data_IF_580109169193
#
_entry.id   IF_580109169193
#
_cell.length_a   1.000
_cell.length_b   1.000
_cell.length_c   1.000
_cell.angle_alpha   90.00
_cell.angle_beta   90.00
_cell.angle_gamma   90.00
#
_symmetry.space_group_name_H-M   'P 1'
#
loop_
_entity.id
_entity.type
_entity.pdbx_description
1 polymer ?
#
# COMPACT_ATOMS: atom_id res chain seq x y z
N UNK A 1 35.16 -9.49 10.47
CA UNK A 1 34.76 -8.76 10.95
C UNK A 1 33.94 -8.39 10.06
N UNK A 2 32.25 -8.58 9.99
CA UNK A 2 31.57 -8.33 9.28
C UNK A 2 30.94 -6.77 9.59
N UNK A 3 30.23 -6.48 8.22
CA UNK A 3 29.84 -4.87 8.79
C UNK A 3 28.00 -5.25 8.29
N UNK A 4 27.43 -5.00 9.48
CA UNK A 4 25.67 -4.51 9.63
C UNK A 4 24.94 -4.95 8.97
N UNK A 5 24.13 -5.75 9.49
CA UNK A 5 22.57 -6.46 9.39
C UNK A 5 21.90 -5.79 10.68
N UNK A 6 21.52 -4.73 10.45
CA UNK A 6 20.72 -4.10 12.12
C UNK A 6 20.08 -3.08 11.23
N UNK A 7 19.38 -2.98 9.67
CA UNK A 7 18.06 -2.13 9.57
C UNK A 7 16.79 -2.95 9.13
N UNK A 8 16.46 -3.94 9.49
CA UNK A 8 15.42 -4.44 8.66
C UNK A 8 14.66 -4.45 9.92
N UNK A 9 15.09 -5.07 11.01
CA UNK A 9 13.89 -5.09 12.19
C UNK A 9 12.76 -3.82 12.60
N UNK A 10 13.26 -2.69 11.61
CA UNK A 10 12.17 -1.48 12.32
C UNK A 10 11.07 -1.46 10.99
N UNK A 11 11.24 -2.49 10.58
CA UNK A 11 10.19 -2.51 8.85
C UNK A 11 9.43 -3.63 9.07
N UNK A 12 9.32 -4.37 10.02
CA UNK A 12 8.16 -5.46 10.32
C UNK A 12 7.28 -5.23 11.12
N UNK A 13 6.37 -3.89 11.29
CA UNK A 13 5.33 -3.42 12.18
C UNK A 13 4.58 -2.49 10.86
N UNK A 14 4.86 -2.32 9.27
CA UNK A 14 4.60 -1.38 8.51
C UNK A 14 5.31 -1.95 7.17
N UNK A 15 5.53 -3.02 6.57
CA UNK A 15 6.09 -3.24 5.33
C UNK A 15 4.61 -2.97 4.09
N UNK A 16 4.87 -2.30 3.62
CA UNK A 16 3.82 -2.56 1.88
C UNK A 16 4.60 -2.27 0.62
N UNK A 17 5.10 -3.68 0.42
CA UNK A 17 5.60 -4.90 -0.50
C UNK A 17 5.27 -4.30 -1.63
N UNK A 18 4.29 -4.54 -1.87
CA UNK A 18 3.58 -3.79 -3.29
C UNK A 18 2.88 -2.99 -3.65
N UNK A 19 2.68 -1.67 -2.50
CA UNK A 19 2.76 -0.16 -2.81
C UNK A 19 3.75 0.26 -3.09
N UNK A 20 4.79 -0.57 -2.02
CA UNK A 20 6.63 0.45 -2.52
C UNK A 20 7.24 -0.01 -4.28
N UNK A 21 6.12 -0.72 -4.52
CA UNK A 21 6.65 -1.22 -6.33
C UNK A 21 5.53 -0.17 -6.91
N UNK A 22 4.63 0.40 -6.68
CA UNK A 22 4.14 1.33 -7.52
C UNK A 22 4.23 2.83 -7.49
N UNK A 23 4.87 2.73 -8.50
CA UNK A 23 4.88 4.51 -9.03
C UNK A 23 4.96 5.27 -9.70
N UNK A 24 3.60 4.39 -10.39
CA UNK A 24 2.62 5.13 -11.73
C UNK A 24 1.55 3.96 -11.76
N UNK A 25 0.22 4.88 -12.20
CA UNK A 25 -1.12 3.68 -12.64
C UNK A 25 -0.60 2.71 -13.50
N UNK A 26 0.14 2.88 -14.08
CA UNK A 26 0.66 2.10 -15.13
C UNK A 26 0.86 0.49 -14.50
N UNK A 27 1.85 0.70 -13.49
CA UNK A 27 2.28 -0.67 -12.75
C UNK A 27 1.15 -1.63 -12.29
N UNK A 28 -0.11 -0.98 -12.39
CA UNK A 28 -0.88 -1.93 -11.61
C UNK A 28 -1.28 -3.06 -12.95
N UNK A 29 -1.16 -2.67 -14.26
CA UNK A 29 -1.34 -3.62 -15.08
C UNK A 29 -0.20 -5.00 -15.25
N UNK A 30 0.85 -4.83 -14.63
CA UNK A 30 1.46 -5.60 -14.68
C UNK A 30 1.15 -6.35 -13.21
N UNK A 31 0.12 -6.23 -12.35
CA UNK A 31 -0.02 -7.19 -10.77
C UNK A 31 -0.78 -7.87 -11.28
N UNK A 32 -1.55 -9.55 -10.64
CA UNK A 32 -2.44 -10.23 -10.34
C UNK A 32 -3.45 -9.60 -9.92
N UNK A 33 -4.57 -10.25 -10.44
CA UNK A 33 -6.03 -9.63 -9.80
C UNK A 33 -5.69 -10.11 -8.09
N UNK A 34 -4.93 -11.57 -7.55
CA UNK A 34 -4.47 -11.15 -5.76
C UNK A 34 -3.72 -10.71 -5.54
N UNK A 35 -2.40 -9.77 -6.27
CA UNK A 35 -1.88 -8.72 -6.02
C UNK A 35 -2.59 -7.67 -6.00
N UNK A 36 -3.46 -7.27 -6.67
CA UNK A 36 -4.39 -6.07 -6.26
C UNK A 36 -4.90 -6.12 -5.12
N UNK A 37 -5.60 -7.17 -4.76
CA UNK A 37 -6.59 -6.80 -3.37
C UNK A 37 -5.30 -6.72 -2.37
N UNK A 38 -4.03 -7.94 -2.43
CA UNK A 38 -3.11 -7.30 -1.53
C UNK A 38 -2.42 -5.74 -1.08
N UNK A 39 -2.49 -5.31 -2.60
CA UNK A 39 -1.95 -4.04 -2.53
C UNK A 39 -3.27 -2.93 -2.30
N UNK A 40 -4.54 -3.34 -2.64
CA UNK A 40 -5.72 -2.79 -2.10
C UNK A 40 -5.65 -2.75 -0.59
N UNK A 41 -5.27 -3.92 0.50
CA UNK A 41 -4.93 -3.83 1.58
C UNK A 41 -3.87 -2.87 2.53
N UNK A 42 -3.01 -3.17 1.80
CA UNK A 42 -1.86 -2.29 2.31
C UNK A 42 -1.95 -1.07 2.01
N UNK A 43 -2.84 -0.61 1.11
CA UNK A 43 -3.68 1.07 0.88
C UNK A 43 -4.08 1.83 2.02
N UNK A 44 -5.11 0.53 2.36
CA UNK A 44 -6.26 0.53 3.04
C UNK A 44 -5.51 1.13 4.70
N UNK A 45 -4.34 -0.56 5.02
CA UNK A 45 -3.17 0.00 6.28
C UNK A 45 -2.94 1.93 6.38
N UNK A 46 -2.49 1.89 4.98
CA UNK A 46 -1.14 3.60 5.12
C UNK A 46 -2.35 4.18 5.10
N UNK A 47 -2.86 4.30 4.52
CA UNK A 47 -4.44 5.33 4.71
C UNK A 47 -4.80 6.05 5.96
N UNK A 48 -5.20 4.69 6.61
CA UNK A 48 -5.71 4.44 8.27
C UNK A 48 -4.39 5.63 9.20
N UNK A 49 -2.97 4.66 9.06
CA UNK A 49 -2.15 5.28 9.57
C UNK A 49 -1.65 6.32 9.51
N UNK A 50 -2.12 7.35 8.22
CA UNK A 50 -1.84 8.61 7.91
C UNK A 50 -2.76 9.50 8.54
N UNK A 51 -4.21 8.93 8.07
CA UNK A 51 -5.25 9.66 8.92
C UNK A 51 -5.72 9.71 10.46
N UNK A 52 -5.60 8.64 10.94
CA UNK A 52 -5.54 8.47 12.45
C UNK A 52 -4.38 9.50 13.02
N UNK A 53 -3.15 10.19 12.62
CA UNK A 53 -2.78 11.00 12.98
C UNK A 53 -3.30 12.40 13.17
N UNK A 54 -4.08 12.67 12.20
CA UNK A 54 -5.48 13.97 11.86
C UNK A 54 -6.24 13.80 12.45
N UNK A 55 -6.82 12.93 12.32
CA UNK A 55 -8.61 12.73 12.77
C UNK A 55 -9.49 13.52 11.42
N UNK A 56 -10.05 12.09 10.64
CA UNK A 56 -11.11 12.55 10.01
C UNK A 56 -11.73 11.22 9.32
N UNK A 57 -12.37 11.87 8.14
CA UNK A 57 -13.54 11.26 7.81
C UNK A 57 -12.79 9.74 7.00
N UNK A 58 -12.64 8.87 7.57
CA UNK A 58 -11.70 7.51 6.42
C UNK A 58 -12.50 7.27 5.77
N UNK A 59 -14.08 6.48 5.63
CA UNK A 59 -14.74 5.98 5.08
C UNK A 59 -15.11 5.88 3.63
N UNK A 60 -15.01 7.91 3.31
CA UNK A 60 -15.31 7.50 1.66
C UNK A 60 -14.17 6.92 0.92
N UNK A 61 -12.87 7.39 1.73
CA UNK A 61 -11.47 7.31 1.31
C UNK A 61 -11.12 5.95 0.86
N UNK A 62 -11.41 5.00 1.39
CA UNK A 62 -11.55 3.31 1.86
C UNK A 62 -12.31 2.63 0.58
N UNK A 63 -13.84 3.52 0.39
CA UNK A 63 -14.46 2.94 -0.71
C UNK A 63 -13.39 3.17 -2.37
N UNK A 64 -13.06 3.99 -2.11
CA UNK A 64 -12.46 5.00 -3.45
C UNK A 64 -10.78 4.39 -3.86
N UNK A 65 -10.39 3.39 -2.97
CA UNK A 65 -9.05 2.59 -3.23
C UNK A 65 -9.42 1.52 -4.38
N UNK A 66 -10.38 0.70 -3.92
CA UNK A 66 -10.73 -0.56 -5.25
C UNK A 66 -11.39 -0.08 -6.48
N UNK A 67 -11.67 1.03 -6.75
CA UNK A 67 -12.55 1.53 -7.73
C UNK A 67 -11.25 1.91 -8.35
N UNK A 68 -10.53 2.76 -8.15
CA UNK A 68 -9.29 3.80 -8.11
C UNK A 68 -8.61 2.38 -8.89
N UNK A 69 -8.14 1.37 -8.14
CA UNK A 69 -7.36 0.48 -8.45
C UNK A 69 -7.99 -0.53 -10.27
N UNK A 70 -9.21 -0.42 -9.89
CA UNK A 70 -10.15 -1.37 -11.22
C UNK A 70 -9.97 -0.15 -12.52
N UNK A 71 -10.46 0.70 -11.73
CA UNK A 71 -10.12 1.75 -13.61
C UNK A 71 -8.34 1.60 -14.07
N UNK A 72 -7.55 2.03 -13.32
CA UNK A 72 -6.20 2.03 -13.90
C UNK A 72 -5.56 0.49 -14.30
N UNK A 73 -6.18 -0.71 -13.77
CA UNK A 73 -5.96 -1.77 -13.78
C UNK A 73 -6.30 -2.41 -15.79
N UNK A 74 -7.08 -1.58 -16.57
CA UNK A 74 -7.64 -1.91 -17.44
C UNK A 74 -6.73 -1.28 -18.83
#
# INVERSE_FOLDING_TARGET
MAPGSDDDTANAVTATPLLDRVTSPADLRAFSLADLKNLADEIRAEMVRVVSLTGGHLGASLGAVELTLALHYV
#
